data_IF_517318458652
#
_entry.id   IF_517318458652
#
_cell.length_a   1.000
_cell.length_b   1.000
_cell.length_c   1.000
_cell.angle_alpha   90.00
_cell.angle_beta   90.00
_cell.angle_gamma   90.00
#
_symmetry.space_group_name_H-M   'P 1'
#
loop_
_entity.id
_entity.type
_entity.pdbx_description
1 polymer ?
#
# COMPACT_ATOMS: atom_id res chain seq x y z
N UNK A 1 0.86 6.40 -2.38
CA UNK A 1 -0.86 6.66 -2.16
C UNK A 1 -1.59 7.19 -3.78
N UNK A 2 -1.41 7.93 -4.05
CA UNK A 2 -2.07 8.56 -5.36
C UNK A 2 -1.43 7.53 -6.20
N UNK A 3 -0.18 7.64 -6.60
CA UNK A 3 0.38 7.13 -7.65
C UNK A 3 0.47 5.47 -7.53
N UNK A 4 0.25 4.10 -6.24
CA UNK A 4 -0.50 3.61 -6.07
C UNK A 4 -1.52 3.50 -6.93
N UNK A 5 -2.79 4.05 -6.91
CA UNK A 5 -4.29 3.92 -7.09
C UNK A 5 -4.08 4.06 -8.49
N UNK A 6 -3.67 5.61 -9.04
CA UNK A 6 -3.40 5.69 -10.43
C UNK A 6 -2.77 5.13 -11.05
N UNK A 7 -1.78 4.20 -10.89
CA UNK A 7 -0.90 3.70 -11.73
C UNK A 7 -1.02 1.82 -11.59
N UNK A 8 -1.21 1.60 -10.45
CA UNK A 8 -1.05 0.26 -9.50
C UNK A 8 -2.01 -0.47 -9.58
N UNK A 9 -3.56 0.11 -9.34
CA UNK A 9 -4.91 0.32 -9.19
C UNK A 9 -4.97 -0.34 -7.16
N UNK A 10 -3.83 -0.12 -6.94
CA UNK A 10 -3.41 0.12 -5.45
C UNK A 10 -4.22 1.09 -4.48
N UNK A 11 -5.37 0.31 -3.51
CA UNK A 11 -5.61 1.29 -2.42
C UNK A 11 -5.07 0.79 -1.22
N UNK A 12 -4.55 1.85 -0.72
CA UNK A 12 -3.44 1.56 0.73
C UNK A 12 -4.50 2.99 1.51
N UNK A 13 -4.35 2.81 3.26
CA UNK A 13 -4.20 4.32 3.78
C UNK A 13 -2.89 4.20 4.13
N UNK A 14 -2.76 5.92 4.12
CA UNK A 14 -1.98 6.65 4.46
C UNK A 14 -1.70 6.39 6.35
N UNK A 15 -0.35 6.11 6.74
CA UNK A 15 -0.34 5.73 8.44
C UNK A 15 -0.36 7.12 9.02
N UNK A 16 -1.01 8.69 8.86
CA UNK A 16 -1.31 9.78 9.70
C UNK A 16 -2.41 9.81 10.23
N UNK A 17 -3.62 8.51 9.71
CA UNK A 17 -4.73 8.39 10.85
C UNK A 17 -4.87 7.53 11.51
N UNK A 18 -3.83 7.17 11.75
CA UNK A 18 -3.69 5.80 12.88
C UNK A 18 -2.75 5.97 13.83
N UNK A 19 -2.41 7.29 14.02
CA UNK A 19 -0.96 7.87 15.03
C UNK A 19 0.42 6.96 15.09
N UNK A 20 0.57 6.54 14.20
CA UNK A 20 1.75 6.46 13.87
C UNK A 20 3.30 6.83 14.08
N UNK A 21 3.79 6.50 14.99
CA UNK A 21 5.28 7.89 15.78
C UNK A 21 6.24 8.24 14.90
N UNK A 22 6.40 7.93 13.22
CA UNK A 22 6.59 7.57 12.55
C UNK A 22 6.10 8.41 10.97
N UNK A 23 6.88 9.23 10.29
CA UNK A 23 5.97 9.10 8.77
C UNK A 23 6.46 8.25 7.85
N UNK A 24 5.44 8.00 7.17
CA UNK A 24 5.35 7.23 5.67
C UNK A 24 5.18 5.59 5.86
N UNK A 25 4.38 5.61 7.10
CA UNK A 25 3.49 3.99 6.61
C UNK A 25 2.33 4.17 5.79
N UNK A 26 2.41 2.38 5.29
CA UNK A 26 1.43 3.00 4.97
C UNK A 26 0.43 1.37 5.69
N UNK A 27 -0.97 1.63 5.58
CA UNK A 27 -1.68 0.65 6.17
C UNK A 27 -2.35 -0.05 5.42
N UNK A 28 -2.16 -1.38 5.35
CA UNK A 28 -3.28 -2.57 4.26
C UNK A 28 -3.86 -3.24 4.43
N UNK A 29 -4.87 -3.43 4.16
CA UNK A 29 -5.78 -4.14 4.68
C UNK A 29 -5.83 -5.43 4.35
N UNK A 30 -6.50 -6.48 5.28
CA UNK A 30 -6.51 -8.14 5.44
C UNK A 30 -7.66 -8.75 5.29
N UNK A 31 -8.34 -8.04 4.61
CA UNK A 31 -9.77 -8.40 4.46
C UNK A 31 -9.68 -8.93 2.76
N UNK A 32 -9.11 -8.31 2.38
CA UNK A 32 -9.66 -8.96 0.82
C UNK A 32 -8.51 -10.71 0.56
N UNK A 33 -9.11 -11.14 -0.42
CA UNK A 33 -8.63 -12.96 -0.71
C UNK A 33 -7.23 -12.50 -0.29
N UNK A 34 -6.32 -13.64 -0.04
CA UNK A 34 -4.80 -13.87 -0.25
C UNK A 34 -4.17 -13.47 -1.57
N UNK A 35 -4.72 -13.86 -2.46
CA UNK A 35 -4.23 -13.95 -3.93
C UNK A 35 -4.75 -12.11 -4.09
N UNK A 36 -5.29 -11.60 -3.85
CA UNK A 36 -5.52 -10.06 -4.13
C UNK A 36 -4.45 -9.67 -3.21
N UNK A 37 -4.46 -9.55 -1.70
CA UNK A 37 -3.57 -9.20 -1.02
C UNK A 37 -1.68 -9.23 -1.35
N UNK A 38 -1.63 -10.36 -2.22
CA UNK A 38 -0.20 -10.54 -2.41
C UNK A 38 0.31 -9.68 -3.92
N UNK A 39 -0.88 -9.63 -4.72
CA UNK A 39 -1.03 -9.39 -5.65
C UNK A 39 -0.50 -7.39 -5.49
N UNK A 40 -1.12 -6.93 -4.67
CA UNK A 40 -1.12 -5.83 -4.13
C UNK A 40 -0.04 -5.53 -3.34
N UNK A 41 0.90 -6.34 -2.95
CA UNK A 41 1.84 -5.95 -2.50
C UNK A 41 2.98 -6.33 -3.23
N UNK A 42 2.99 -7.44 -4.25
CA UNK A 42 3.92 -6.79 -5.33
C UNK A 42 4.03 -5.86 -6.22
N UNK A 43 2.41 -5.36 -6.44
CA UNK A 43 2.70 -4.06 -6.67
C UNK A 43 3.82 -2.76 -6.00
N UNK A 44 3.59 -2.68 -4.77
CA UNK A 44 3.68 -1.87 -3.88
C UNK A 44 5.45 -2.03 -3.66
N UNK A 45 5.96 -3.54 -3.54
CA UNK A 45 7.06 -3.57 -3.58
C UNK A 45 8.05 -3.04 -5.01
N UNK A 46 7.17 -3.23 -5.98
CA UNK A 46 7.73 -2.63 -7.35
C UNK A 46 8.14 -0.85 -7.16
N UNK A 47 6.90 -0.47 -6.90
CA UNK A 47 7.12 0.86 -6.64
C UNK A 47 8.51 1.75 -6.07
N UNK A 48 8.37 0.38 -4.85
CA UNK A 48 9.70 0.64 -3.40
C UNK A 48 11.36 0.60 -4.20
N UNK A 49 11.41 -0.35 -5.34
CA UNK A 49 12.32 -0.77 -5.87
C UNK A 49 13.25 0.33 -6.53
N UNK A 50 11.80 0.87 -7.18
CA UNK A 50 12.04 2.02 -8.89
C UNK A 50 12.31 3.14 -8.23
N UNK A 51 12.37 4.02 -6.85
CA UNK A 51 13.03 4.80 -6.02
C UNK A 51 14.02 4.67 -5.53
#
# INVERSE_FOLDING_TARGET
>A
MLRLLEKDGVLVHPGYFFDFPRDAFLVVSLLPSPEILDEAVDRILRLINEN
#
